data_IF_095822287499
#
_entry.id   IF_095822287499
#
_cell.length_a   1.000
_cell.length_b   1.000
_cell.length_c   1.000
_cell.angle_alpha   90.00
_cell.angle_beta   90.00
_cell.angle_gamma   90.00
#
_symmetry.space_group_name_H-M   'P 1'
#
loop_
_entity.id
_entity.type
_entity.pdbx_description
1 polymer ?
#
# COMPACT_ATOMS: atom_id res chain seq x y z
N UNK A 1 28.89 -6.18 14.46
CA UNK A 1 28.59 -7.41 14.02
C UNK A 1 29.10 -7.41 12.54
N UNK A 2 29.98 -7.70 11.58
CA UNK A 2 29.76 -7.08 10.50
C UNK A 2 28.82 -8.56 9.44
N UNK A 3 27.92 -7.76 8.72
CA UNK A 3 26.96 -8.44 8.06
C UNK A 3 27.86 -8.81 6.62
N UNK A 4 27.87 -10.23 6.35
CA UNK A 4 28.33 -11.12 5.08
C UNK A 4 27.47 -11.28 4.46
N UNK A 5 28.23 -11.69 2.74
CA UNK A 5 27.31 -11.96 1.42
C UNK A 5 26.18 -13.58 2.05
N UNK A 6 27.37 -14.57 2.62
CA UNK A 6 26.39 -15.46 3.57
C UNK A 6 25.05 -15.58 4.14
N UNK A 7 25.54 -14.42 4.65
CA UNK A 7 24.32 -13.75 6.03
C UNK A 7 22.98 -13.11 4.97
N UNK A 8 23.43 -12.64 4.22
CA UNK A 8 22.12 -12.10 3.07
C UNK A 8 21.90 -12.93 2.29
N UNK A 9 22.49 -14.05 1.62
CA UNK A 9 21.89 -14.99 0.66
C UNK A 9 21.26 -16.25 1.66
N UNK A 10 20.96 -15.94 2.70
CA UNK A 10 20.14 -16.90 3.97
C UNK A 10 18.48 -16.10 3.69
N UNK A 11 18.76 -15.27 3.56
CA UNK A 11 17.57 -14.35 3.13
C UNK A 11 16.71 -14.85 1.96
N UNK A 12 17.24 -15.53 1.41
CA UNK A 12 16.80 -16.03 -0.38
C UNK A 12 16.30 -17.83 -0.68
N UNK A 13 14.88 -17.75 -0.63
CA UNK A 13 14.97 -20.00 -0.41
C UNK A 13 14.64 -19.84 -2.11
N UNK A 14 14.49 -18.59 -3.06
CA UNK A 14 14.30 -18.93 -4.61
C UNK A 14 15.53 -18.37 -5.37
N UNK A 15 16.38 -18.58 -5.68
CA UNK A 15 17.05 -17.53 -6.52
C UNK A 15 16.56 -17.72 -8.02
N UNK A 16 16.20 -16.22 -8.18
CA UNK A 16 15.64 -15.79 -8.99
C UNK A 16 16.32 -14.78 -9.88
N UNK A 17 15.89 -14.44 -11.41
CA UNK A 17 16.15 -12.93 -11.97
C UNK A 17 15.47 -12.13 -11.49
N UNK A 18 15.70 -10.67 -11.25
CA UNK A 18 15.64 -9.38 -10.95
C UNK A 18 14.92 -8.95 -12.56
N UNK A 19 13.24 -9.41 -13.22
CA UNK A 19 13.08 -8.85 -14.43
C UNK A 19 11.22 -8.99 -13.96
N UNK A 20 10.80 -7.83 -15.33
CA UNK A 20 9.64 -7.66 -15.16
C UNK A 20 8.52 -9.19 -15.61
N UNK A 21 9.20 -10.09 -16.51
CA UNK A 21 8.14 -11.38 -16.66
C UNK A 21 8.52 -12.36 -15.20
N UNK A 22 9.53 -12.59 -14.43
CA UNK A 22 9.61 -12.96 -13.32
C UNK A 22 8.55 -12.29 -12.45
N UNK A 23 9.11 -10.94 -12.47
CA UNK A 23 7.85 -10.40 -11.18
C UNK A 23 6.20 -10.63 -11.54
N UNK A 24 5.85 -10.47 -12.38
CA UNK A 24 4.76 -10.82 -13.06
C UNK A 24 4.28 -12.21 -13.04
N UNK A 25 4.95 -13.04 -13.29
CA UNK A 25 4.94 -14.84 -13.05
C UNK A 25 4.64 -14.80 -11.87
N UNK A 26 5.11 -14.72 -10.89
CA UNK A 26 5.37 -14.32 -9.18
C UNK A 26 3.85 -13.40 -8.79
N UNK A 27 4.21 -12.96 -9.34
CA UNK A 27 2.14 -11.97 -8.83
C UNK A 27 1.34 -12.74 -9.22
N UNK A 28 1.44 -13.21 -10.13
CA UNK A 28 0.17 -14.34 -10.71
C UNK A 28 0.32 -15.88 -10.14
N UNK A 29 1.24 -16.18 -10.33
CA UNK A 29 1.42 -17.56 -9.15
C UNK A 29 1.24 -17.05 -7.69
N UNK A 30 0.84 -16.30 -7.12
CA UNK A 30 0.85 -15.69 -5.60
C UNK A 30 2.05 -16.20 -4.72
N UNK A 31 2.85 -16.36 -5.88
CA UNK A 31 4.43 -16.62 -5.33
C UNK A 31 4.99 -16.23 -3.94
N UNK A 32 4.85 -16.47 -2.48
CA UNK A 32 5.03 -15.55 -1.67
C UNK A 32 6.26 -15.89 -0.93
N UNK A 33 7.18 -17.34 -1.83
CA UNK A 33 8.60 -17.44 -1.17
C UNK A 33 9.36 -16.32 -1.09
N UNK A 34 10.42 -15.81 -0.10
CA UNK A 34 11.69 -14.87 -0.36
C UNK A 34 12.40 -15.34 -1.57
N UNK A 35 12.64 -14.29 -2.72
CA UNK A 35 13.43 -14.62 -3.85
C UNK A 35 14.32 -13.68 -3.70
N UNK A 36 15.79 -13.84 -4.33
CA UNK A 36 16.73 -13.06 -4.85
C UNK A 36 17.35 -13.14 -5.92
N UNK A 37 18.25 -12.26 -6.32
CA UNK A 37 19.55 -12.32 -7.50
C UNK A 37 20.68 -12.32 -6.34
N UNK A 38 21.68 -13.13 -6.86
CA UNK A 38 22.57 -13.59 -6.28
C UNK A 38 23.73 -12.67 -7.17
N UNK A 39 24.32 -11.19 -7.21
CA UNK A 39 25.74 -10.96 -7.94
C UNK A 39 26.72 -11.01 -7.43
N UNK A 40 28.16 -10.56 -7.78
CA UNK A 40 29.32 -10.62 -7.11
C UNK A 40 29.48 -9.82 -5.83
N UNK A 41 28.62 -8.17 -6.10
CA UNK A 41 29.15 -7.31 -5.40
C UNK A 41 27.03 -7.11 -4.48
N UNK A 42 26.29 -7.42 -5.51
CA UNK A 42 25.29 -6.85 -5.21
C UNK A 42 24.14 -8.21 -4.98
N UNK A 43 23.26 -8.03 -3.84
CA UNK A 43 22.32 -9.14 -3.82
C UNK A 43 20.66 -8.70 -3.77
N UNK A 44 19.75 -8.93 -4.36
CA UNK A 44 18.78 -8.08 -4.82
C UNK A 44 17.84 -9.43 -3.96
N UNK A 45 16.76 -9.13 -3.19
CA UNK A 45 16.03 -10.29 -2.06
C UNK A 45 14.47 -9.01 -2.05
N UNK A 46 13.89 -10.20 -2.25
CA UNK A 46 12.35 -9.27 -2.35
C UNK A 46 11.26 -10.40 -1.79
N UNK A 47 9.98 -10.01 -1.20
CA UNK A 47 9.50 -11.07 -0.50
C UNK A 47 8.00 -10.70 -1.02
N UNK A 48 7.10 -11.18 -1.53
CA UNK A 48 5.58 -10.88 -1.68
C UNK A 48 5.12 -11.70 -0.29
N UNK A 49 3.58 -10.77 -0.03
CA UNK A 49 3.23 -11.73 1.25
C UNK A 49 1.72 -11.42 0.83
N UNK A 50 0.63 -11.64 1.37
CA UNK A 50 -0.68 -11.54 0.77
C UNK A 50 -1.36 -10.11 0.78
N UNK A 51 -0.76 -9.37 1.31
CA UNK A 51 -1.61 -7.54 1.59
C UNK A 51 -0.74 -6.81 0.23
N UNK A 52 0.42 -7.13 -0.11
CA UNK A 52 1.78 -6.14 -0.75
C UNK A 52 1.89 -7.38 -2.50
N UNK A 53 1.26 -8.05 -2.56
CA UNK A 53 1.28 -9.15 -3.59
C UNK A 53 1.64 -8.56 -4.65
N UNK A 54 1.34 -7.33 -5.38
CA UNK A 54 1.71 -6.47 -6.53
C UNK A 54 2.73 -5.34 -6.12
N UNK A 55 2.65 -4.58 -5.25
CA UNK A 55 3.55 -3.32 -4.65
C UNK A 55 4.25 -3.92 -3.47
N UNK A 56 5.49 -4.96 -3.38
CA UNK A 56 6.51 -4.79 -2.62
C UNK A 56 7.49 -4.05 -3.12
N UNK A 57 8.43 -4.04 -2.19
CA UNK A 57 9.89 -3.47 -2.52
C UNK A 57 10.86 -4.97 -2.94
N UNK A 58 11.62 -4.07 -3.19
CA UNK A 58 12.97 -4.63 -3.60
C UNK A 58 14.48 -4.49 -3.23
N UNK A 59 15.06 -5.18 -2.04
CA UNK A 59 16.12 -4.50 -1.43
C UNK A 59 17.31 -5.36 -2.48
N UNK A 60 18.12 -4.04 -2.25
CA UNK A 60 19.53 -3.90 -3.03
C UNK A 60 19.96 -3.87 -1.82
N UNK A 61 21.12 -5.05 -1.48
CA UNK A 61 22.56 -4.91 -0.75
C UNK A 61 23.81 -4.66 -1.30
N UNK A 62 24.41 -3.42 -1.57
CA UNK A 62 25.69 -3.86 -2.00
C UNK A 62 26.99 -3.90 -1.31
N UNK A 63 27.66 -4.46 -1.59
CA UNK A 63 29.06 -5.05 -0.97
C UNK A 63 29.78 -4.76 -1.23
N UNK A 64 31.24 -4.62 -0.13
CA UNK A 64 32.44 -4.24 -0.58
C UNK A 64 33.24 -5.38 -1.86
N UNK A 65 34.47 -5.38 -1.83
CA UNK A 65 35.25 -5.72 -2.26
C UNK A 65 35.57 -7.35 -1.13
N UNK A 66 35.59 -7.35 -0.07
CA UNK A 66 35.62 -7.99 0.73
C UNK A 66 33.94 -9.16 1.20
N UNK A 67 33.00 -8.73 0.48
CA UNK A 67 31.90 -9.28 0.41
C UNK A 67 31.02 -8.59 2.03
N UNK A 68 31.33 -7.46 2.65
CA UNK A 68 30.85 -7.25 3.77
C UNK A 68 29.80 -5.83 3.22
N UNK A 69 28.69 -5.99 4.02
CA UNK A 69 27.86 -4.99 3.44
C UNK A 69 27.92 -3.93 3.39
N UNK A 70 27.99 -2.74 2.78
CA UNK A 70 27.74 -1.28 2.59
C UNK A 70 26.70 -0.38 2.75
N UNK A 71 25.50 -1.03 2.29
CA UNK A 71 24.71 -0.50 1.93
C UNK A 71 23.24 -0.83 1.72
N UNK A 72 22.00 -0.63 2.11
CA UNK A 72 20.50 -1.19 1.52
C UNK A 72 19.72 -0.04 1.24
N UNK A 73 19.58 -0.39 -0.02
CA UNK A 73 18.67 0.52 -0.71
C UNK A 73 17.41 -0.27 -1.31
N UNK A 74 16.37 0.37 -1.80
CA UNK A 74 15.14 -0.16 -2.14
C UNK A 74 14.48 0.44 -3.19
N UNK A 75 13.47 -0.19 -4.39
CA UNK A 75 12.91 0.43 -5.40
C UNK A 75 11.65 -0.89 -5.59
N UNK A 76 10.66 0.01 -5.71
CA UNK A 76 9.37 -0.49 -6.35
C UNK A 76 9.55 -2.00 -7.59
N UNK A 77 9.08 -2.90 -7.22
CA UNK A 77 9.17 -4.17 -8.59
C UNK A 77 8.62 -3.38 -9.70
N UNK A 78 9.07 -3.52 -10.75
CA UNK A 78 8.64 -3.05 -12.05
C UNK A 78 7.18 -3.25 -12.15
N UNK A 79 6.37 -4.45 -11.97
CA UNK A 79 5.11 -4.68 -12.25
C UNK A 79 4.42 -3.69 -11.44
N UNK A 80 4.48 -3.37 -9.94
CA UNK A 80 3.86 -2.67 -9.15
C UNK A 80 3.81 -1.60 -9.36
N UNK A 81 4.93 -0.68 -10.07
CA UNK A 81 5.13 0.33 -10.96
C UNK A 81 4.19 0.54 -12.13
N UNK A 82 4.27 -0.16 -12.71
CA UNK A 82 3.15 -0.37 -13.95
C UNK A 82 2.01 -0.24 -13.85
N UNK A 83 1.40 -1.45 -12.88
CA UNK A 83 0.01 -1.39 -12.38
C UNK A 83 -0.46 -0.53 -11.56
N UNK A 84 0.40 0.46 -10.45
CA UNK A 84 0.44 1.58 -9.94
C UNK A 84 -0.41 2.86 -11.25
N UNK A 85 0.40 3.02 -12.32
CA UNK A 85 0.36 3.49 -13.29
C UNK A 85 -1.16 3.56 -13.90
N UNK A 86 -1.52 2.38 -14.09
CA UNK A 86 -2.35 2.59 -14.58
C UNK A 86 -3.96 1.62 -13.87
N UNK A 87 -3.64 1.85 -13.02
CA UNK A 87 -4.93 2.01 -11.71
C UNK A 87 -5.07 3.49 -11.82
N UNK A 88 -3.76 4.68 -12.00
CA UNK A 88 -4.22 5.97 -12.09
C UNK A 88 -4.67 6.21 -13.23
N UNK A 89 -5.10 5.92 -14.07
CA UNK A 89 -5.28 5.82 -15.46
C UNK A 89 -6.92 5.56 -15.59
N UNK A 90 -6.89 4.29 -15.47
CA UNK A 90 -7.82 3.68 -14.63
C UNK A 90 -9.20 4.03 -14.08
N UNK A 91 -9.11 4.59 -12.66
CA UNK A 91 -9.82 5.39 -11.90
C UNK A 91 -9.60 7.04 -12.94
N UNK A 92 -9.48 7.33 -13.77
CA UNK A 92 -9.32 8.63 -14.11
C UNK A 92 -10.45 8.51 -15.44
N UNK A 93 -10.58 7.32 -15.76
CA UNK A 93 -11.93 7.36 -17.25
C UNK A 93 -12.91 7.68 -17.06
N UNK A 94 -13.69 7.23 -15.65
CA UNK A 94 -15.18 7.86 -15.24
C UNK A 94 -14.75 9.57 -15.14
N UNK A 95 -14.30 10.08 -15.46
CA UNK A 95 -13.73 11.74 -15.51
C UNK A 95 -13.99 11.98 -16.80
N UNK A 96 -12.78 11.01 -17.44
CA UNK A 96 -12.77 11.26 -19.04
C UNK A 96 -14.65 11.45 -19.63
N UNK A 97 -15.33 11.49 -19.11
CA UNK A 97 -16.63 11.43 -19.97
C UNK A 97 -16.84 12.90 -20.67
N UNK A 98 -15.82 14.31 -20.02
CA UNK A 98 -16.08 15.28 -20.59
C UNK A 98 -15.51 15.80 -21.58
N UNK A 99 -14.59 15.10 -21.89
CA UNK A 99 -13.29 15.04 -23.55
C UNK A 99 -14.23 14.70 -24.37
N UNK A 100 -15.27 14.08 -24.78
CA UNK A 100 -15.92 13.48 -25.59
C UNK A 100 -17.05 14.69 -25.63
N UNK A 101 -17.70 15.32 -24.98
CA UNK A 101 -18.49 16.56 -25.37
C UNK A 101 -17.66 17.89 -25.60
N UNK A 102 -18.24 18.96 -26.00
CA UNK A 102 -17.69 20.04 -26.60
C UNK A 102 -16.86 20.88 -25.84
N UNK A 103 -15.71 20.90 -25.20
CA UNK A 103 -14.90 20.62 -23.60
C UNK A 103 -14.66 21.96 -23.34
N UNK A 104 -15.46 22.48 -22.99
CA UNK A 104 -15.66 23.93 -21.99
C UNK A 104 -14.65 23.98 -20.70
N UNK A 105 -13.73 24.35 -20.28
CA UNK A 105 -13.17 24.04 -19.16
C UNK A 105 -14.01 25.01 -17.48
N UNK A 106 -14.58 26.13 -18.16
CA UNK A 106 -15.39 26.59 -17.28
C UNK A 106 -16.72 26.22 -17.00
N UNK A 107 -17.00 24.72 -17.76
CA UNK A 107 -18.23 24.12 -17.96
C UNK A 107 -18.23 23.16 -16.82
N UNK A 108 -16.71 22.55 -16.53
CA UNK A 108 -16.33 21.36 -15.85
C UNK A 108 -14.75 21.63 -14.70
N UNK A 109 -15.22 22.56 -14.44
CA UNK A 109 -14.04 22.98 -12.94
C UNK A 109 -14.29 22.39 -11.73
N UNK A 110 -15.11 22.08 -11.58
CA UNK A 110 -16.21 21.56 -10.15
C UNK A 110 -15.19 20.06 -9.99
N UNK A 111 -15.53 19.47 -11.16
CA UNK A 111 -15.39 18.32 -11.89
C UNK A 111 -13.62 17.58 -12.13
N UNK A 112 -13.15 18.39 -12.78
CA UNK A 112 -11.77 18.56 -12.79
C UNK A 112 -11.39 18.88 -11.29
N UNK A 113 -11.81 19.64 -10.84
CA UNK A 113 -11.38 19.87 -9.24
C UNK A 113 -10.85 18.52 -8.40
N UNK A 114 -12.85 18.16 -8.64
CA UNK A 114 -12.47 16.68 -7.62
C UNK A 114 -12.17 15.36 -7.93
N UNK A 115 -11.43 15.95 -9.05
CA UNK A 115 -10.88 14.74 -9.89
C UNK A 115 -9.34 14.48 -8.94
N UNK A 116 -8.94 16.06 -9.41
CA UNK A 116 -7.30 16.53 -8.69
C UNK A 116 -7.24 15.97 -7.25
N UNK A 117 -8.01 16.79 -6.54
CA UNK A 117 -8.24 16.31 -5.14
C UNK A 117 -8.20 14.55 -5.36
N UNK A 118 -9.02 13.41 -5.65
CA UNK A 118 -9.47 11.79 -5.29
C UNK A 118 -7.59 11.61 -5.98
N UNK A 119 -7.74 12.06 -7.28
CA UNK A 119 -6.35 11.58 -7.39
C UNK A 119 -4.95 11.71 -6.76
N UNK A 120 -5.07 13.22 -6.02
CA UNK A 120 -3.88 13.29 -5.20
C UNK A 120 -3.84 12.72 -3.95
N UNK A 121 -4.81 12.28 -3.17
CA UNK A 121 -5.25 11.37 -2.41
C UNK A 121 -5.05 10.02 -2.53
N UNK A 122 -5.16 9.61 -3.80
CA UNK A 122 -5.06 8.43 -4.21
C UNK A 122 -3.50 8.23 -4.23
N UNK A 123 -3.20 8.78 -4.83
CA UNK A 123 -1.40 8.90 -4.50
C UNK A 123 -0.93 8.73 -3.60
N UNK A 124 -0.94 9.82 -2.67
CA UNK A 124 -0.60 9.94 -0.82
C UNK A 124 -0.94 8.80 -0.41
N UNK A 125 -1.95 7.96 -0.68
CA UNK A 125 -2.48 6.79 0.16
C UNK A 125 -1.74 5.94 -0.48
N UNK A 126 -1.69 5.51 -1.65
CA UNK A 126 -0.41 4.47 -2.18
C UNK A 126 0.63 5.04 -1.63
N UNK A 127 1.83 5.81 -1.82
CA UNK A 127 2.66 6.01 -0.82
C UNK A 127 3.03 5.86 0.49
N UNK A 128 1.89 6.11 1.15
CA UNK A 128 2.12 5.51 2.58
C UNK A 128 1.88 3.90 2.77
N UNK A 129 1.20 3.41 1.88
CA UNK A 129 1.34 1.86 1.73
C UNK A 129 2.57 1.43 1.36
N UNK A 130 2.84 1.72 0.55
CA UNK A 130 4.30 1.59 -0.02
C UNK A 130 5.36 2.14 1.73
N UNK A 131 5.41 3.12 1.43
CA UNK A 131 6.41 3.32 3.16
C UNK A 131 6.35 2.57 4.00
N UNK A 132 5.36 2.18 4.41
CA UNK A 132 4.55 0.92 5.69
C UNK A 132 5.16 -0.25 5.31
N UNK A 133 4.97 -0.99 4.31
CA UNK A 133 5.52 -2.15 3.70
C UNK A 133 6.96 -2.20 3.87
N UNK A 134 7.33 -0.98 2.98
CA UNK A 134 8.93 -1.01 3.35
C UNK A 134 9.53 -1.37 4.73
N UNK A 135 9.26 -0.62 5.28
CA UNK A 135 9.30 -0.19 7.03
C UNK A 135 9.51 -1.94 7.48
N UNK A 136 8.53 -2.40 7.62
CA UNK A 136 8.02 -3.63 7.80
C UNK A 136 9.11 -4.59 7.51
N UNK A 137 9.55 -4.64 6.46
CA UNK A 137 10.28 -5.91 5.59
C UNK A 137 11.52 -5.63 6.08
N UNK A 138 11.96 -4.64 5.87
CA UNK A 138 13.74 -4.22 6.68
C UNK A 138 13.09 -4.37 8.08
N UNK A 139 12.77 -4.40 8.68
CA UNK A 139 12.53 -4.45 9.85
C UNK A 139 12.95 -6.28 10.22
N UNK A 140 12.29 -6.90 9.16
CA UNK A 140 12.24 -8.26 9.20
C UNK A 140 13.37 -8.30 8.76
N UNK A 141 14.09 -8.29 7.72
CA UNK A 141 15.54 -8.21 7.43
C UNK A 141 16.18 -8.27 7.79
N UNK A 142 15.98 -7.07 9.30
CA UNK A 142 17.24 -6.65 10.30
C UNK A 142 16.85 -7.61 11.43
N UNK A 143 15.72 -8.24 11.68
CA UNK A 143 15.65 -9.48 12.56
C UNK A 143 16.60 -10.84 12.19
N UNK A 144 16.29 -10.69 10.98
CA UNK A 144 17.24 -12.07 10.54
C UNK A 144 18.79 -11.99 10.46
N UNK A 145 18.86 -11.15 10.05
CA UNK A 145 20.73 -10.50 10.10
C UNK A 145 20.99 -10.53 11.39
N UNK A 146 20.26 -10.59 12.11
CA UNK A 146 20.16 -10.23 14.06
C UNK A 146 21.20 -8.32 13.93
N UNK A 147 20.54 -7.59 13.27
CA UNK A 147 20.71 -6.32 13.57
C UNK A 147 20.34 -5.73 14.54
N UNK A 148 21.22 -5.14 15.73
CA UNK A 148 20.43 -5.22 17.26
C UNK A 148 19.75 -3.55 16.62
N UNK A 149 18.57 -3.53 16.25
CA UNK A 149 17.91 -2.21 16.33
C UNK A 149 16.81 -1.94 17.55
N UNK A 150 16.87 -0.41 17.82
CA UNK A 150 16.24 -0.23 19.27
C UNK A 150 14.25 -0.08 19.21
N UNK A 151 14.36 -0.63 18.51
CA UNK A 151 12.68 -0.26 17.60
C UNK A 151 11.71 -1.36 17.85
N UNK A 152 11.53 -1.80 18.77
CA UNK A 152 10.15 -3.07 18.39
C UNK A 152 8.99 -2.76 18.26
N UNK A 153 8.54 -2.70 17.28
CA UNK A 153 7.26 -2.04 16.75
C UNK A 153 6.59 -2.91 17.79
N UNK A 154 5.59 -2.18 18.70
CA UNK A 154 4.99 -2.24 18.80
C UNK A 154 3.39 -2.60 18.18
N UNK A 155 2.95 -3.91 17.74
CA UNK A 155 1.81 -4.28 17.13
C UNK A 155 0.54 -3.76 17.93
N UNK A 156 0.55 -2.47 17.68
CA UNK A 156 -0.39 -1.87 18.94
C UNK A 156 -1.86 -1.86 17.90
N UNK A 157 -1.67 -1.31 16.68
CA UNK A 157 -2.66 -1.78 15.52
C UNK A 157 -2.51 -2.47 14.71
N UNK A 158 -3.73 -3.26 14.16
CA UNK A 158 -4.21 -4.21 12.89
C UNK A 158 -3.64 -3.01 11.81
N UNK A 159 -2.49 -2.61 10.98
CA UNK A 159 -2.14 -1.73 10.50
C UNK A 159 -3.27 -1.64 9.02
N UNK A 160 -3.75 -2.56 8.43
CA UNK A 160 -5.01 -3.45 7.88
C UNK A 160 -5.65 -2.03 8.20
N UNK A 161 -6.54 -1.62 9.41
CA UNK A 161 -7.24 -1.03 10.10
C UNK A 161 -6.98 0.25 9.67
N UNK A 162 -5.77 1.06 9.62
CA UNK A 162 -5.38 1.92 9.45
C UNK A 162 -5.38 2.42 7.94
N UNK A 163 -4.52 1.08 7.14
CA UNK A 163 -4.63 1.47 6.22
C UNK A 163 -6.23 1.51 5.01
N UNK A 164 -7.14 0.82 5.72
CA UNK A 164 -8.83 1.03 5.40
C UNK A 164 -9.05 2.41 5.90
N UNK A 165 -8.97 2.92 7.04
CA UNK A 165 -9.31 4.16 7.30
C UNK A 165 -8.82 5.45 6.78
N UNK A 166 -7.46 4.96 6.00
CA UNK A 166 -7.08 6.38 4.88
C UNK A 166 -7.52 6.25 3.63
N UNK A 167 -8.01 5.23 3.08
CA UNK A 167 -8.84 4.93 2.01
C UNK A 167 -10.16 5.19 2.38
N UNK A 168 -10.72 4.93 3.21
CA UNK A 168 -12.75 4.72 2.93
C UNK A 168 -13.07 6.08 3.18
N UNK A 169 -12.20 7.01 4.14
CA UNK A 169 -12.55 8.19 5.12
C UNK A 169 -12.81 9.32 3.42
N UNK A 170 -11.75 9.18 2.62
CA UNK A 170 -11.45 10.57 1.69
C UNK A 170 -13.07 9.78 0.81
N UNK A 171 -12.79 8.27 0.62
CA UNK A 171 -14.17 7.88 -0.57
C UNK A 171 -15.06 8.48 -0.14
N UNK A 172 -15.57 8.00 1.28
CA UNK A 172 -16.61 8.66 2.35
C UNK A 172 -17.34 10.31 1.77
N UNK A 173 -16.00 10.45 2.28
CA UNK A 173 -16.02 12.26 1.92
C UNK A 173 -16.57 12.85 0.80
N UNK A 174 -15.80 11.85 -0.45
CA UNK A 174 -16.04 12.59 -1.67
C UNK A 174 -17.60 12.13 -1.77
N UNK A 175 -17.96 10.82 -2.17
CA UNK A 175 -19.40 9.92 -2.03
C UNK A 175 -20.34 11.12 -1.45
N UNK A 176 -20.41 11.59 -0.28
CA UNK A 176 -21.15 12.24 0.49
C UNK A 176 -21.09 13.96 -0.49
N UNK A 177 -20.09 14.64 -1.16
CA UNK A 177 -20.41 15.69 -1.73
C UNK A 177 -21.06 15.15 -3.23
N UNK A 178 -20.35 14.03 -3.76
CA UNK A 178 -21.28 14.00 -5.03
C UNK A 178 -22.60 13.50 -4.99
N UNK A 179 -23.05 13.28 -3.91
CA UNK A 179 -24.36 13.07 -3.65
C UNK A 179 -24.85 14.32 -3.32
N UNK A 180 -24.57 15.54 -2.80
CA UNK A 180 -25.28 16.41 -2.68
C UNK A 180 -25.11 17.35 -3.75
N UNK A 181 -23.76 17.72 -4.49
CA UNK A 181 -23.90 18.21 -5.66
C UNK A 181 -24.38 18.01 -6.55
N UNK A 182 -24.42 16.65 -7.10
CA UNK A 182 -25.33 16.05 -8.49
C UNK A 182 -26.11 15.20 -8.28
N UNK A 183 -26.06 14.13 -7.84
CA UNK A 183 -27.51 13.56 -7.25
C UNK A 183 -28.49 13.80 -6.76
N UNK A 184 -28.72 14.97 -5.79
CA UNK A 184 -29.97 15.04 -4.90
C UNK A 184 -30.31 15.80 -6.22
N UNK A 185 -29.63 16.91 -6.17
CA UNK A 185 -30.38 17.97 -7.45
C UNK A 185 -31.22 17.82 -8.91
N UNK A 186 -30.57 16.31 -9.12
CA UNK A 186 -31.42 15.51 -10.09
C UNK A 186 -32.47 14.99 -9.90
N UNK A 187 -32.66 14.85 -8.69
CA UNK A 187 -34.14 14.12 -8.22
C UNK A 187 -33.49 12.58 -7.92
N UNK A 188 -32.69 12.02 -7.96
CA UNK A 188 -32.34 10.66 -8.36
C UNK A 188 -32.30 9.98 -6.77
N UNK A 189 -33.48 10.22 -5.86
CA UNK A 189 -33.46 10.19 -3.96
C UNK A 189 -33.09 8.54 -3.98
N UNK A 190 -33.45 7.21 -4.95
CA UNK A 190 -32.97 6.07 -4.63
C UNK A 190 -31.64 5.79 -4.25
N UNK A 191 -30.97 6.10 -5.25
CA UNK A 191 -29.64 6.17 -5.72
C UNK A 191 -28.51 7.06 -4.51
N UNK A 192 -29.48 8.60 -3.94
CA UNK A 192 -28.70 8.74 -2.94
C UNK A 192 -28.88 7.88 -1.36
N UNK A 193 -30.09 7.60 -1.41
CA UNK A 193 -30.43 6.74 -0.21
C UNK A 193 -29.27 5.64 0.19
N UNK A 194 -28.99 4.85 -1.24
CA UNK A 194 -28.33 3.58 -1.09
C UNK A 194 -26.47 3.88 -0.97
N UNK A 195 -26.33 5.03 -1.99
CA UNK A 195 -25.02 5.08 -1.57
C UNK A 195 -24.78 5.85 -0.18
N UNK A 196 -25.08 7.13 0.27
CA UNK A 196 -25.09 7.79 1.50
C UNK A 196 -25.36 6.68 2.54
N UNK A 197 -26.23 5.81 2.39
CA UNK A 197 -26.22 4.80 3.64
C UNK A 197 -25.72 3.56 3.54
N UNK A 198 -24.71 3.04 2.17
CA UNK A 198 -23.49 2.91 2.55
C UNK A 198 -22.23 3.41 3.11
N UNK A 199 -22.03 4.61 2.78
CA UNK A 199 -20.86 5.39 3.75
C UNK A 199 -21.50 5.43 4.93
N UNK A 200 -22.76 6.03 5.34
CA UNK A 200 -23.32 6.02 6.86
C UNK A 200 -23.10 4.60 7.59
N UNK A 201 -23.28 3.87 6.82
CA UNK A 201 -23.05 2.23 7.95
C UNK A 201 -21.59 2.12 7.99
N UNK A 202 -20.74 2.37 6.62
CA UNK A 202 -19.12 2.17 7.75
C UNK A 202 -18.58 3.51 8.24
N UNK A 203 -19.08 4.43 7.99
CA UNK A 203 -18.55 5.86 8.87
C UNK A 203 -18.67 5.47 10.53
N UNK A 204 -19.96 5.10 10.49
CA UNK A 204 -20.97 4.67 12.15
C UNK A 204 -20.16 3.18 12.72
N UNK A 205 -20.23 2.45 11.70
CA UNK A 205 -19.00 1.21 12.28
C UNK A 205 -17.63 1.00 12.62
N UNK A 206 -17.11 2.04 11.96
CA UNK A 206 -15.43 2.38 11.98
C UNK A 206 -15.42 3.36 13.17
N UNK A 207 -16.44 4.50 13.57
CA UNK A 207 -16.50 5.12 14.43
C UNK A 207 -16.70 4.19 16.25
N UNK A 208 -17.63 3.45 15.65
CA UNK A 208 -18.15 2.53 17.06
C UNK A 208 -16.46 1.92 17.50
N UNK A 209 -16.51 1.06 16.47
CA UNK A 209 -14.90 0.62 16.91
C UNK A 209 -13.76 1.04 17.53
N UNK A 210 -13.47 2.75 16.99
CA UNK A 210 -12.63 3.43 17.38
C UNK A 210 -12.67 4.05 19.13
N UNK A 211 -14.86 3.98 19.48
CA UNK A 211 -14.85 4.60 20.62
C UNK A 211 -15.25 3.44 21.92
N UNK A 212 -14.70 2.02 20.92
CA UNK A 212 -14.66 0.67 21.97
C UNK A 212 -13.01 1.38 23.14
N UNK A 213 -13.32 1.14 24.33
CA UNK A 213 -12.29 1.36 24.84
C UNK A 213 -11.44 -0.16 25.13
N UNK A 214 -10.45 -0.14 25.01
CA UNK A 214 -9.24 -1.54 24.81
C UNK A 214 -9.62 -1.73 26.85
N UNK A 215 -10.39 -3.07 27.44
CA UNK A 215 -9.89 -3.08 28.44
C UNK A 215 -8.85 -4.44 28.74
N UNK A 216 -7.71 -3.04 29.13
CA UNK A 216 -6.62 -4.05 29.48
C UNK A 216 -7.02 -5.25 30.35
N UNK A 217 -6.33 -5.99 30.14
CA UNK A 217 -6.83 -7.70 30.81
C UNK A 217 -5.81 -7.30 32.37
N UNK A 218 -6.49 -7.09 33.31
CA UNK A 218 -6.05 -7.02 34.55
C UNK A 218 -5.74 -8.63 34.46
N UNK A 219 -4.58 -8.85 35.53
CA UNK A 219 -3.81 -9.09 35.60
C UNK A 219 -5.08 -10.47 37.08
N UNK A 220 -5.18 -11.35 36.83
CA UNK A 220 -5.42 -12.27 38.17
C UNK A 220 -5.36 -13.63 37.92
N UNK A 221 -3.94 -14.25 38.27
CA UNK A 221 -3.59 -15.40 39.11
C UNK A 221 -3.65 -15.18 40.64
N UNK A 222 -5.09 -15.83 40.86
CA UNK A 222 -5.58 -15.88 42.50
C UNK A 222 -5.00 -17.45 42.48
N UNK A 223 -4.35 -17.55 43.95
CA UNK A 223 -3.57 -18.77 44.33
C UNK A 223 -4.52 -20.10 44.31
#
# INVERSE_FOLDING_TARGET
MEITKSDIVKLIEEKQTNSFTTHLLAVLKSDCRPSGEIMDREIRVWRQNGWNKVFYPIFKFDLNKDGHLINISDKINPVGRIIYVLLCALFSIPWLNWVFEDFEISSHWVQIFGWVIFLGIFILVGLKVYRMEKKIQLEQIYDILDIETDKKIEKEWSWSKIITRLIMYPLSIFLIIVNVLFIIPKGQFILTIISLGLVGVYLYTDLKILMRKKTTGNKGYNL
#
